data_IF_138331656477
#
_entry.id   IF_138331656477
#
_cell.length_a   1.000
_cell.length_b   1.000
_cell.length_c   1.000
_cell.angle_alpha   90.00
_cell.angle_beta   90.00
_cell.angle_gamma   90.00
#
_symmetry.space_group_name_H-M   'P 1'
#
loop_
_entity.id
_entity.type
_entity.pdbx_description
1 polymer ?
#
# COMPACT_ATOMS: atom_id res chain seq x y z
N UNK A 1 -19.71 -22.54 9.14
CA UNK A 1 -19.52 -22.08 8.47
C UNK A 1 -19.98 -21.82 7.23
N UNK A 2 -20.65 -20.54 6.67
CA UNK A 2 -20.93 -20.79 4.99
C UNK A 2 -19.61 -20.57 4.34
N UNK A 3 -19.53 -20.35 3.09
CA UNK A 3 -18.39 -20.60 2.44
C UNK A 3 -18.09 -18.74 2.47
N UNK A 4 -19.43 -17.75 2.32
CA UNK A 4 -19.16 -16.63 2.30
C UNK A 4 -18.45 -16.17 3.87
N UNK A 5 -18.33 -16.71 4.48
CA UNK A 5 -18.26 -16.03 6.30
C UNK A 5 -16.47 -16.78 5.78
N UNK A 6 -16.20 -17.41 5.56
CA UNK A 6 -14.97 -18.40 5.26
C UNK A 6 -13.96 -17.51 4.03
N UNK A 7 -14.29 -16.72 3.35
CA UNK A 7 -14.00 -16.15 2.70
C UNK A 7 -13.67 -14.83 3.20
N UNK A 8 -14.29 -14.38 4.00
CA UNK A 8 -14.54 -12.74 4.90
C UNK A 8 -13.74 -12.62 5.75
N UNK A 9 -13.78 -14.18 6.61
CA UNK A 9 -12.25 -14.01 7.66
C UNK A 9 -11.00 -14.16 6.78
N UNK A 10 -10.91 -14.85 6.00
CA UNK A 10 -9.62 -14.86 5.13
C UNK A 10 -9.31 -13.59 5.17
N UNK A 11 -9.97 -13.05 4.18
CA UNK A 11 -9.21 -11.86 3.96
C UNK A 11 -9.43 -10.49 5.06
N UNK A 12 -10.16 -10.37 6.11
CA UNK A 12 -9.77 -9.46 7.33
C UNK A 12 -7.89 -10.24 7.65
N UNK A 13 -8.36 -11.42 8.07
CA UNK A 13 -6.55 -11.61 8.60
C UNK A 13 -5.78 -11.21 7.41
N UNK A 14 -5.92 -11.72 6.29
CA UNK A 14 -4.70 -10.93 5.30
C UNK A 14 -4.44 -9.68 5.00
N UNK A 15 -5.74 -8.81 5.29
CA UNK A 15 -5.73 -7.45 5.48
C UNK A 15 -5.11 -6.63 6.68
N UNK A 16 -4.92 -7.33 7.56
CA UNK A 16 -4.54 -7.50 9.16
C UNK A 16 -3.15 -7.62 9.11
N UNK A 17 -2.72 -8.93 8.34
CA UNK A 17 -1.35 -9.24 8.39
C UNK A 17 -0.31 -8.20 7.26
N UNK A 18 -1.37 -7.39 6.09
CA UNK A 18 -0.33 -6.94 5.08
C UNK A 18 -0.16 -5.14 6.06
N UNK A 19 -1.39 -4.91 6.68
CA UNK A 19 -1.51 -3.78 7.61
C UNK A 19 -0.11 -3.53 8.63
N UNK A 20 -0.06 -4.91 8.89
CA UNK A 20 1.14 -5.43 10.26
C UNK A 20 2.47 -5.21 9.56
N UNK A 21 2.74 -5.51 8.22
CA UNK A 21 3.85 -5.46 7.49
C UNK A 21 4.11 -4.21 6.77
N UNK A 22 3.39 -3.45 6.41
CA UNK A 22 3.46 -2.31 5.82
C UNK A 22 3.30 -1.13 6.01
N UNK A 23 2.79 -1.29 7.21
CA UNK A 23 2.33 -0.12 8.07
C UNK A 23 3.06 0.13 9.16
N UNK A 24 2.99 -1.21 10.37
CA UNK A 24 3.79 -1.14 11.39
C UNK A 24 4.90 -1.80 11.74
N UNK A 25 5.44 -2.29 10.33
CA UNK A 25 7.12 -2.57 10.15
C UNK A 25 6.76 -4.07 11.52
N UNK A 26 5.71 -4.56 11.84
CA UNK A 26 5.74 -5.75 12.92
C UNK A 26 5.00 -7.04 11.86
N UNK A 27 5.70 -7.70 11.57
CA UNK A 27 5.05 -8.78 10.83
C UNK A 27 4.71 -10.25 11.39
N UNK A 28 3.50 -10.32 11.51
CA UNK A 28 2.85 -11.17 12.92
C UNK A 28 3.14 -12.61 12.21
N UNK A 29 3.15 -12.89 10.71
CA UNK A 29 3.17 -14.20 10.24
C UNK A 29 4.79 -13.84 9.51
N UNK A 30 5.10 -15.75 9.30
CA UNK A 30 6.30 -15.43 7.64
C UNK A 30 5.12 -15.66 6.64
N UNK A 31 6.09 -15.63 5.64
CA UNK A 31 6.02 -15.18 4.09
C UNK A 31 5.33 -16.66 3.75
N UNK A 32 5.83 -17.66 4.02
CA UNK A 32 5.26 -18.79 4.02
C UNK A 32 3.85 -18.87 4.24
N UNK A 33 3.51 -18.73 5.26
CA UNK A 33 2.50 -18.60 6.02
C UNK A 33 1.34 -18.07 5.21
N UNK A 34 1.81 -16.52 4.98
CA UNK A 34 1.00 -16.03 4.35
C UNK A 34 0.60 -16.05 2.85
N UNK A 35 1.53 -16.50 2.17
CA UNK A 35 1.11 -16.89 1.00
C UNK A 35 0.62 -18.25 0.88
N UNK A 36 0.42 -19.45 1.78
CA UNK A 36 -0.50 -20.31 1.98
C UNK A 36 -1.92 -19.88 2.32
N UNK A 37 -2.31 -18.85 3.15
CA UNK A 37 -3.65 -18.51 3.43
C UNK A 37 -4.38 -17.58 1.99
N UNK A 38 -3.05 -16.96 0.90
CA UNK A 38 -3.42 -16.65 -0.24
C UNK A 38 -3.92 -17.62 -0.91
N UNK A 39 -3.15 -18.67 -1.23
CA UNK A 39 -2.93 -19.44 -1.99
C UNK A 39 -5.07 -20.83 -1.44
N UNK A 40 -5.37 -19.85 -0.34
CA UNK A 40 -6.25 -21.24 -0.15
C UNK A 40 -7.74 -19.85 -0.22
N UNK A 41 -7.36 -18.63 -0.35
CA UNK A 41 -8.46 -17.75 -0.39
C UNK A 41 -8.90 -17.54 -2.00
N UNK A 42 -7.41 -17.67 -2.92
CA UNK A 42 -7.91 -17.93 -4.10
C UNK A 42 -8.52 -19.56 -4.96
N UNK A 43 -8.10 -20.52 -4.00
CA UNK A 43 -8.86 -21.80 -3.98
C UNK A 43 -10.55 -21.28 -4.02
N UNK A 44 -11.03 -20.75 -2.89
CA UNK A 44 -12.22 -20.05 -2.45
C UNK A 44 -12.82 -19.22 -3.90
N UNK A 45 -12.64 -18.76 -3.89
CA UNK A 45 -12.67 -17.34 -4.86
C UNK A 45 -13.07 -18.23 -6.42
N UNK A 46 -12.06 -19.15 -6.24
CA UNK A 46 -12.17 -19.98 -7.91
C UNK A 46 -13.42 -20.83 -8.02
N UNK A 47 -13.63 -21.38 -6.53
CA UNK A 47 -14.96 -22.11 -5.83
C UNK A 47 -16.05 -21.75 -6.66
N UNK A 48 -16.53 -20.21 -5.97
CA UNK A 48 -16.94 -19.52 -5.35
C UNK A 48 -17.06 -18.08 -6.20
N UNK A 49 -17.11 -17.63 -7.47
CA UNK A 49 -17.19 -16.65 -8.21
C UNK A 49 -18.16 -15.55 -7.71
N UNK A 50 -19.14 -15.69 -7.24
CA UNK A 50 -20.39 -14.87 -6.67
C UNK A 50 -19.70 -13.94 -5.92
N UNK A 51 -18.87 -14.38 -5.37
CA UNK A 51 -18.31 -13.66 -3.81
C UNK A 51 -16.53 -12.60 -4.19
N UNK A 52 -16.97 -12.65 -5.77
CA UNK A 52 -15.71 -11.72 -6.39
C UNK A 52 -15.62 -10.60 -5.52
N UNK A 53 -14.44 -9.80 -5.04
CA UNK A 53 -14.00 -8.70 -4.65
C UNK A 53 -13.04 -7.89 -5.33
N UNK A 54 -13.27 -6.78 -5.81
CA UNK A 54 -12.15 -5.71 -6.65
C UNK A 54 -11.33 -5.61 -5.52
N UNK A 55 -11.84 -5.69 -4.59
CA UNK A 55 -10.62 -5.09 -2.69
C UNK A 55 -10.60 -6.13 -2.03
N UNK A 56 -10.08 -6.97 -2.95
CA UNK A 56 -9.75 -8.58 -2.51
C UNK A 56 -8.01 -8.61 -2.52
N UNK A 57 -7.06 -9.14 -1.23
CA UNK A 57 -5.97 -9.02 -1.68
C UNK A 57 -5.24 -9.75 -2.89
N UNK A 58 -5.92 -10.79 -3.27
CA UNK A 58 -6.05 -11.74 -4.38
C UNK A 58 -5.76 -10.87 -5.43
N UNK A 59 -6.53 -9.84 -5.67
CA UNK A 59 -6.30 -8.99 -6.55
C UNK A 59 -4.95 -8.05 -6.74
N UNK A 60 -4.90 -7.04 -6.13
CA UNK A 60 -3.61 -6.24 -5.65
C UNK A 60 -2.59 -6.63 -6.65
N UNK A 61 -2.07 -8.02 -6.19
CA UNK A 61 -0.80 -8.83 -6.62
C UNK A 61 -0.70 -8.94 -8.37
N UNK A 62 -1.89 -8.54 -9.09
CA UNK A 62 -1.44 -8.90 -10.42
C UNK A 62 -2.76 -7.92 -11.30
N UNK A 63 -2.31 -7.01 -11.45
CA UNK A 63 -2.69 -6.05 -12.75
C UNK A 63 -2.18 -6.55 -14.21
N UNK A 64 -2.69 -6.60 -15.23
CA UNK A 64 -1.83 -6.59 -16.53
C UNK A 64 -0.94 -5.30 -16.40
N UNK A 65 0.26 -5.07 -16.71
CA UNK A 65 1.24 -4.02 -17.13
C UNK A 65 0.85 -3.29 -17.98
N UNK A 66 -0.41 -1.97 -17.89
CA UNK A 66 -0.73 -1.25 -18.63
C UNK A 66 0.39 -0.07 -18.97
N UNK A 67 1.37 -0.61 -20.10
CA UNK A 67 2.36 0.04 -20.21
C UNK A 67 1.94 1.82 -20.34
N UNK A 68 1.01 2.42 -20.61
CA UNK A 68 0.55 3.48 -21.14
C UNK A 68 -0.32 3.89 -20.01
N UNK A 69 0.66 5.23 -19.47
CA UNK A 69 0.29 5.67 -18.24
C UNK A 69 -0.27 7.11 -18.32
N UNK A 70 -1.15 7.64 -18.98
CA UNK A 70 -2.03 9.26 -19.36
C UNK A 70 -1.17 10.17 -17.94
N UNK A 71 -0.65 10.92 -18.74
CA UNK A 71 0.08 12.38 -17.96
C UNK A 71 -0.77 12.65 -17.21
N UNK A 72 -1.00 12.64 -15.66
CA UNK A 72 -2.09 13.92 -15.01
C UNK A 72 -1.04 15.06 -14.98
N UNK A 73 -1.81 16.16 -14.85
CA UNK A 73 -1.16 17.27 -14.31
C UNK A 73 -1.59 18.18 -12.81
N UNK A 74 -0.68 17.42 -12.02
CA UNK A 74 -0.79 18.10 -10.72
C UNK A 74 -1.20 19.40 -10.19
N UNK A 75 -2.47 19.90 -9.48
CA UNK A 75 -2.87 21.23 -9.42
C UNK A 75 -2.27 22.24 -8.86
N UNK A 76 -0.71 21.65 -7.88
CA UNK A 76 0.02 22.32 -8.01
C UNK A 76 1.00 22.14 -8.35
N UNK A 77 2.23 23.10 -7.70
CA UNK A 77 3.94 22.35 -7.81
C UNK A 77 4.25 21.77 -7.57
N UNK A 78 4.60 20.82 -7.52
CA UNK A 78 5.44 19.53 -6.81
C UNK A 78 6.76 20.69 -6.36
N UNK A 79 7.23 20.37 -5.05
CA UNK A 79 8.21 20.83 -4.55
C UNK A 79 9.32 20.16 -4.32
N UNK A 80 10.65 20.59 -4.57
CA UNK A 80 11.74 19.97 -4.28
C UNK A 80 12.34 19.86 -3.94
N UNK A 81 12.95 19.31 -2.33
CA UNK A 81 14.05 19.71 -1.36
C UNK A 81 15.30 20.01 -1.87
N UNK A 82 15.81 21.15 -1.26
CA UNK A 82 17.48 21.41 -1.60
C UNK A 82 18.23 21.54 -0.68
N UNK A 83 19.35 20.31 -0.74
CA UNK A 83 20.18 20.52 0.47
C UNK A 83 21.07 21.63 0.32
N UNK A 84 20.98 22.23 1.31
CA UNK A 84 21.53 22.85 1.65
C UNK A 84 23.20 22.98 2.84
N UNK A 85 24.33 23.18 2.25
CA UNK A 85 25.29 23.16 2.86
C UNK A 85 25.28 24.26 4.51
N UNK A 86 25.94 23.41 5.33
CA UNK A 86 26.09 24.14 6.33
C UNK A 86 25.65 26.22 6.62
N UNK A 87 26.45 26.84 6.08
CA UNK A 87 27.19 27.58 5.78
C UNK A 87 25.56 28.68 4.99
N UNK A 88 24.84 27.94 4.37
CA UNK A 88 23.68 28.46 3.93
C UNK A 88 22.95 28.51 4.75
N UNK A 89 22.09 27.50 5.71
CA UNK A 89 21.57 27.16 6.51
C UNK A 89 21.09 28.81 7.49
N UNK A 90 22.69 29.09 7.69
CA UNK A 90 22.59 30.33 8.79
C UNK A 90 22.44 31.34 7.99
N UNK A 91 22.82 31.43 6.55
CA UNK A 91 22.41 33.02 5.85
C UNK A 91 20.68 33.01 5.65
N UNK A 92 20.15 31.56 5.93
CA UNK A 92 18.39 31.79 5.81
C UNK A 92 18.13 32.38 6.89
N UNK A 93 18.52 31.86 7.94
CA UNK A 93 17.93 32.19 9.60
C UNK A 93 17.62 33.74 9.81
N UNK A 94 19.15 34.26 9.07
CA UNK A 94 19.00 35.74 8.91
C UNK A 94 18.40 36.34 8.47
N UNK A 95 18.29 35.86 7.07
CA UNK A 95 17.19 36.56 6.30
C UNK A 95 16.02 36.40 6.75
N UNK A 96 15.37 35.70 7.40
CA UNK A 96 14.02 34.88 7.75
C UNK A 96 13.92 36.53 9.03
N UNK A 97 14.83 36.75 9.68
CA UNK A 97 14.81 37.63 10.52
C UNK A 97 15.09 39.12 10.42
N UNK A 98 15.02 39.48 9.45
CA UNK A 98 15.20 40.67 9.12
C UNK A 98 14.31 41.32 8.11
N UNK A 99 12.63 40.26 7.96
CA UNK A 99 12.09 40.26 7.18
C UNK A 99 10.63 40.75 8.15
N UNK A 100 11.15 40.20 9.26
CA UNK A 100 9.69 40.91 10.97
C UNK A 100 10.10 42.31 11.31
#
# INVERSE_FOLDING_TARGET
MSPKEQIQSLRDELREHNYNYYVNDNPTISDFEFDKKLEQLKTLEAAHPEFYDSTSPSVRVGGEVTKNFNTVRHINRMYRWIILIPSRICAIGKRALRKL
#
